data_IF_603044947516
#
_entry.id   IF_603044947516
#
_cell.length_a   1.000
_cell.length_b   1.000
_cell.length_c   1.000
_cell.angle_alpha   90.00
_cell.angle_beta   90.00
_cell.angle_gamma   90.00
#
_symmetry.space_group_name_H-M   'P 1'
#
loop_
_entity.id
_entity.type
_entity.pdbx_description
1 polymer ?
2 polymer ?
3 polymer ?
#
# COMPACT_ATOMS: atom_id res chain seq x y z
N UNK A 1 7.64 19.11 -7.07
CA UNK A 1 7.78 17.71 -6.73
C UNK A 1 7.59 16.78 -7.92
N UNK A 2 8.24 15.63 -7.87
CA UNK A 2 8.12 14.64 -8.93
C UNK A 2 6.88 13.77 -8.70
N UNK A 3 6.63 12.84 -9.62
CA UNK A 3 5.40 12.07 -9.60
C UNK A 3 5.65 10.66 -10.11
N UNK A 4 4.68 9.78 -9.84
CA UNK A 4 4.82 8.37 -10.14
C UNK A 4 3.45 7.77 -10.45
N UNK A 5 3.45 6.74 -11.31
CA UNK A 5 2.27 5.92 -11.55
C UNK A 5 2.67 4.46 -11.42
N UNK A 6 1.79 3.66 -10.80
CA UNK A 6 2.06 2.26 -10.58
C UNK A 6 0.79 1.44 -10.80
N UNK A 7 0.97 0.21 -11.29
CA UNK A 7 -0.05 -0.81 -11.28
C UNK A 7 0.50 -2.01 -10.53
N UNK A 8 -0.24 -2.49 -9.52
CA UNK A 8 0.15 -3.65 -8.74
C UNK A 8 -0.87 -4.77 -8.97
N UNK A 9 -0.37 -5.94 -9.37
CA UNK A 9 -1.22 -7.09 -9.65
C UNK A 9 -0.83 -8.26 -8.78
N UNK A 10 -1.83 -8.98 -8.28
CA UNK A 10 -1.64 -10.14 -7.42
C UNK A 10 -2.48 -11.29 -7.94
N UNK A 11 -1.86 -12.46 -8.07
CA UNK A 11 -2.53 -13.67 -8.56
C UNK A 11 -2.28 -14.80 -7.57
N UNK A 12 -3.34 -15.30 -6.95
CA UNK A 12 -3.26 -16.32 -5.92
C UNK A 12 -3.98 -17.57 -6.41
N UNK A 13 -3.23 -18.65 -6.58
CA UNK A 13 -3.85 -19.94 -6.88
C UNK A 13 -4.58 -20.47 -5.65
N UNK A 14 -5.74 -21.08 -5.86
CA UNK A 14 -6.54 -21.69 -4.80
C UNK A 14 -6.87 -23.11 -5.24
N UNK A 15 -5.95 -24.05 -5.06
CA UNK A 15 -6.16 -25.40 -5.58
C UNK A 15 -7.37 -26.09 -4.96
N UNK A 16 -8.16 -26.72 -5.83
CA UNK A 16 -9.37 -27.43 -5.45
C UNK A 16 -10.62 -26.57 -5.39
N UNK A 17 -10.46 -25.26 -5.18
CA UNK A 17 -11.54 -24.29 -5.17
C UNK A 17 -11.67 -23.52 -6.48
N UNK A 18 -10.97 -23.92 -7.53
CA UNK A 18 -11.11 -23.32 -8.84
C UNK A 18 -9.91 -22.48 -9.26
N UNK A 19 -10.11 -21.75 -10.35
CA UNK A 19 -9.01 -21.06 -11.01
C UNK A 19 -8.48 -19.90 -10.17
N UNK A 20 -7.22 -19.50 -10.38
CA UNK A 20 -6.61 -18.49 -9.50
C UNK A 20 -7.33 -17.15 -9.57
N UNK A 21 -7.40 -16.49 -8.42
CA UNK A 21 -7.96 -15.15 -8.35
C UNK A 21 -6.90 -14.11 -8.69
N UNK A 22 -7.29 -13.13 -9.50
CA UNK A 22 -6.40 -12.09 -9.98
C UNK A 22 -6.94 -10.73 -9.57
N UNK A 23 -6.16 -9.98 -8.80
CA UNK A 23 -6.50 -8.64 -8.37
C UNK A 23 -5.44 -7.69 -8.87
N UNK A 24 -5.87 -6.59 -9.50
CA UNK A 24 -4.96 -5.55 -9.97
C UNK A 24 -5.51 -4.20 -9.59
N UNK A 25 -4.62 -3.32 -9.12
CA UNK A 25 -4.97 -1.96 -8.74
C UNK A 25 -3.94 -1.03 -9.38
N UNK A 26 -4.21 0.26 -9.30
CA UNK A 26 -3.28 1.24 -9.85
C UNK A 26 -3.34 2.54 -9.09
N UNK A 27 -2.22 3.25 -9.12
CA UNK A 27 -2.00 4.42 -8.27
C UNK A 27 -1.34 5.53 -9.07
N UNK A 28 -1.70 6.77 -8.76
CA UNK A 28 -0.92 7.94 -9.13
C UNK A 28 -0.42 8.55 -7.83
N UNK A 29 0.90 8.60 -7.68
CA UNK A 29 1.51 8.86 -6.37
C UNK A 29 0.92 7.90 -5.36
N UNK A 30 0.31 8.43 -4.30
CA UNK A 30 -0.32 7.61 -3.27
C UNK A 30 -1.83 7.47 -3.43
N UNK A 31 -2.40 7.96 -4.53
CA UNK A 31 -3.84 7.91 -4.77
C UNK A 31 -4.16 6.81 -5.78
N UNK A 32 -5.07 5.89 -5.40
CA UNK A 32 -5.49 4.80 -6.28
C UNK A 32 -6.65 5.24 -7.16
N UNK A 33 -6.48 5.15 -8.49
CA UNK A 33 -7.55 5.50 -9.41
C UNK A 33 -8.30 4.35 -10.06
N UNK A 34 -7.87 3.09 -9.93
CA UNK A 34 -8.50 1.99 -10.67
C UNK A 34 -8.37 0.67 -9.93
N UNK A 35 -9.20 -0.30 -10.34
CA UNK A 35 -9.28 -1.62 -9.74
C UNK A 35 -9.74 -2.62 -10.79
N UNK A 36 -9.24 -3.86 -10.69
CA UNK A 36 -9.82 -4.99 -11.40
C UNK A 36 -9.78 -6.21 -10.51
N UNK A 37 -10.94 -6.85 -10.34
CA UNK A 37 -11.07 -8.08 -9.54
C UNK A 37 -11.66 -9.16 -10.44
N UNK A 38 -10.90 -10.25 -10.64
CA UNK A 38 -11.34 -11.33 -11.50
C UNK A 38 -12.55 -12.08 -10.94
N UNK A 39 -12.86 -11.93 -9.66
CA UNK A 39 -14.03 -12.55 -9.07
C UNK A 39 -15.25 -11.64 -9.06
N UNK A 40 -15.10 -10.35 -9.37
CA UNK A 40 -16.24 -9.46 -9.39
C UNK A 40 -17.13 -9.76 -10.59
N UNK A 41 -18.44 -9.72 -10.36
CA UNK A 41 -19.39 -9.95 -11.45
C UNK A 41 -19.25 -8.91 -12.56
N UNK A 42 -18.67 -7.75 -12.23
CA UNK A 42 -18.49 -6.69 -13.23
C UNK A 42 -17.59 -7.15 -14.37
N UNK A 43 -16.43 -7.72 -14.04
CA UNK A 43 -15.43 -8.11 -15.04
C UNK A 43 -14.96 -6.92 -15.87
N UNK A 44 -14.90 -5.76 -15.24
CA UNK A 44 -14.50 -4.53 -15.89
C UNK A 44 -13.48 -3.80 -15.02
N UNK A 45 -12.62 -3.01 -15.66
CA UNK A 45 -11.79 -2.06 -14.92
C UNK A 45 -12.69 -0.95 -14.39
N UNK A 46 -12.44 -0.52 -13.16
CA UNK A 46 -13.39 0.35 -12.47
C UNK A 46 -12.71 1.60 -11.94
N UNK A 47 -13.41 2.73 -11.94
CA UNK A 47 -12.87 3.95 -11.31
C UNK A 47 -12.86 3.82 -9.80
N UNK A 48 -11.70 4.10 -9.19
CA UNK A 48 -11.60 4.26 -7.74
C UNK A 48 -11.47 5.71 -7.29
N UNK A 49 -11.45 6.67 -8.21
CA UNK A 49 -11.19 8.07 -7.84
C UNK A 49 -12.08 9.01 -8.63
N UNK A 50 -12.44 10.16 -8.04
CA UNK A 50 -13.41 11.06 -8.70
C UNK A 50 -12.90 11.71 -9.98
N UNK A 51 -11.61 11.69 -10.29
CA UNK A 51 -11.15 12.35 -11.50
C UNK A 51 -10.98 11.43 -12.71
N UNK A 52 -11.12 10.12 -12.55
CA UNK A 52 -10.95 9.21 -13.68
C UNK A 52 -12.26 8.78 -14.35
N UNK A 53 -13.42 8.99 -13.72
CA UNK A 53 -14.64 8.52 -14.36
C UNK A 53 -15.18 9.49 -15.39
N UNK A 54 -14.55 10.67 -15.51
CA UNK A 54 -14.84 11.56 -16.64
C UNK A 54 -14.35 10.97 -17.96
N UNK A 55 -13.56 9.91 -17.92
CA UNK A 55 -13.16 9.23 -19.14
C UNK A 55 -14.36 8.55 -19.80
N UNK A 56 -14.27 8.37 -21.11
CA UNK A 56 -15.36 7.80 -21.88
C UNK A 56 -15.23 6.32 -22.08
N UNK A 57 -16.28 5.69 -22.62
CA UNK A 57 -16.27 4.23 -22.81
C UNK A 57 -15.11 3.73 -23.66
N UNK A 58 -14.55 4.58 -24.52
CA UNK A 58 -13.34 4.19 -25.25
C UNK A 58 -12.20 3.85 -24.30
N UNK A 59 -12.15 4.53 -23.16
CA UNK A 59 -11.09 4.27 -22.18
C UNK A 59 -11.31 2.93 -21.48
N UNK A 60 -12.53 2.72 -20.97
CA UNK A 60 -12.75 1.60 -20.06
C UNK A 60 -12.74 0.27 -20.79
N UNK A 61 -13.29 0.21 -22.00
CA UNK A 61 -13.24 -1.03 -22.75
C UNK A 61 -11.81 -1.39 -23.15
N UNK A 62 -10.98 -0.38 -23.44
CA UNK A 62 -9.60 -0.65 -23.82
C UNK A 62 -8.76 -1.06 -22.61
N UNK A 63 -8.90 -0.33 -21.50
CA UNK A 63 -8.25 -0.74 -20.26
C UNK A 63 -8.66 -2.15 -19.87
N UNK A 64 -9.96 -2.43 -19.89
CA UNK A 64 -10.43 -3.76 -19.49
C UNK A 64 -9.79 -4.86 -20.34
N UNK A 65 -9.67 -4.63 -21.65
CA UNK A 65 -9.08 -5.65 -22.51
C UNK A 65 -7.66 -6.02 -22.14
N UNK A 66 -6.85 -5.03 -21.76
CA UNK A 66 -5.44 -5.28 -21.49
C UNK A 66 -5.22 -5.96 -20.13
N UNK A 67 -6.01 -5.59 -19.12
CA UNK A 67 -5.81 -6.17 -17.80
C UNK A 67 -6.29 -7.61 -17.74
N UNK A 68 -7.31 -7.96 -18.53
CA UNK A 68 -7.74 -9.36 -18.59
C UNK A 68 -6.77 -10.20 -19.39
N UNK A 69 -6.17 -9.63 -20.44
CA UNK A 69 -5.08 -10.32 -21.12
C UNK A 69 -3.91 -10.55 -20.16
N UNK A 70 -3.58 -9.55 -19.35
CA UNK A 70 -2.60 -9.73 -18.28
C UNK A 70 -3.05 -10.81 -17.30
N UNK A 71 -4.35 -10.86 -17.02
CA UNK A 71 -4.86 -11.79 -16.00
C UNK A 71 -4.65 -13.24 -16.43
N UNK A 72 -4.96 -13.56 -17.69
CA UNK A 72 -4.76 -14.93 -18.15
C UNK A 72 -3.29 -15.24 -18.36
N UNK A 73 -2.47 -14.23 -18.66
CA UNK A 73 -1.03 -14.45 -18.76
C UNK A 73 -0.45 -14.85 -17.42
N UNK A 74 -0.80 -14.12 -16.36
CA UNK A 74 -0.31 -14.48 -15.02
C UNK A 74 -0.92 -15.78 -14.53
N UNK A 75 -2.16 -16.09 -14.94
CA UNK A 75 -2.75 -17.36 -14.57
C UNK A 75 -1.97 -18.52 -15.17
N UNK A 76 -1.50 -18.36 -16.41
CA UNK A 76 -0.67 -19.39 -17.02
C UNK A 76 0.75 -19.36 -16.47
N UNK A 77 1.27 -18.17 -16.11
CA UNK A 77 2.58 -18.10 -15.49
C UNK A 77 2.64 -18.90 -14.20
N UNK A 78 1.52 -18.99 -13.47
CA UNK A 78 1.51 -19.74 -12.22
C UNK A 78 1.74 -21.22 -12.44
N UNK A 79 1.19 -21.76 -13.53
CA UNK A 79 1.39 -23.18 -13.80
C UNK A 79 2.78 -23.46 -14.37
N UNK A 80 3.30 -22.55 -15.19
CA UNK A 80 4.66 -22.70 -15.71
C UNK A 80 5.65 -22.71 -14.56
N UNK A 81 5.49 -21.79 -13.61
CA UNK A 81 6.38 -21.74 -12.45
C UNK A 81 6.19 -22.96 -11.57
N UNK A 82 4.94 -23.39 -11.38
CA UNK A 82 4.68 -24.62 -10.63
C UNK A 82 5.44 -25.80 -11.23
N UNK A 83 5.52 -25.87 -12.56
CA UNK A 83 6.27 -26.94 -13.21
C UNK A 83 7.76 -26.66 -13.21
N UNK A 84 8.16 -25.40 -13.39
CA UNK A 84 9.57 -25.03 -13.30
C UNK A 84 10.18 -25.51 -11.99
N UNK A 85 9.48 -25.26 -10.88
CA UNK A 85 10.00 -25.53 -9.55
C UNK A 85 9.65 -26.93 -9.03
N UNK A 86 8.85 -27.71 -9.78
CA UNK A 86 8.44 -29.05 -9.38
C UNK A 86 7.61 -29.05 -8.09
N UNK A 87 6.91 -27.95 -7.83
CA UNK A 87 6.09 -27.84 -6.63
C UNK A 87 4.78 -28.60 -6.79
N UNK A 88 4.18 -28.93 -5.65
CA UNK A 88 2.92 -29.66 -5.65
C UNK A 88 1.77 -28.77 -6.10
N UNK A 89 0.80 -29.37 -6.79
CA UNK A 89 -0.41 -28.66 -7.18
C UNK A 89 -1.38 -28.51 -6.03
N UNK A 90 -1.11 -29.12 -4.87
CA UNK A 90 -1.96 -28.95 -3.71
C UNK A 90 -1.67 -27.67 -2.94
N UNK A 91 -0.52 -27.06 -3.17
CA UNK A 91 -0.16 -25.83 -2.48
C UNK A 91 -0.70 -24.59 -3.17
N UNK A 92 -1.03 -23.59 -2.37
CA UNK A 92 -1.40 -22.28 -2.89
C UNK A 92 -0.14 -21.48 -3.16
N UNK A 93 -0.13 -20.78 -4.30
CA UNK A 93 1.05 -20.02 -4.71
C UNK A 93 0.63 -18.66 -5.24
N UNK A 94 1.55 -17.71 -5.16
CA UNK A 94 1.25 -16.31 -5.40
C UNK A 94 2.25 -15.73 -6.40
N UNK A 95 1.74 -15.00 -7.39
CA UNK A 95 2.56 -14.27 -8.35
C UNK A 95 2.20 -12.80 -8.28
N UNK A 96 3.16 -11.97 -7.86
CA UNK A 96 2.97 -10.53 -7.78
C UNK A 96 3.73 -9.85 -8.91
N UNK A 97 3.18 -8.75 -9.39
CA UNK A 97 3.78 -8.01 -10.50
C UNK A 97 3.47 -6.53 -10.34
N UNK A 98 4.45 -5.69 -10.66
CA UNK A 98 4.25 -4.25 -10.61
C UNK A 98 5.02 -3.60 -11.75
N UNK A 99 4.43 -2.53 -12.31
CA UNK A 99 5.05 -1.78 -13.38
C UNK A 99 4.56 -0.34 -13.30
N UNK A 100 5.32 0.56 -13.92
CA UNK A 100 4.98 1.97 -13.90
C UNK A 100 6.20 2.82 -14.15
N UNK A 101 5.99 4.13 -14.09
CA UNK A 101 7.02 5.09 -14.46
C UNK A 101 7.03 6.26 -13.48
N UNK A 102 8.14 6.97 -13.44
CA UNK A 102 8.30 8.18 -12.65
C UNK A 102 8.54 9.37 -13.56
N UNK A 103 8.05 10.54 -13.16
CA UNK A 103 8.23 11.77 -13.92
C UNK A 103 8.54 12.87 -12.91
N UNK A 104 9.21 13.93 -13.40
CA UNK A 104 9.69 14.98 -12.54
C UNK A 104 8.78 16.19 -12.50
N UNK A 105 9.26 17.24 -11.84
CA UNK A 105 8.58 18.54 -11.82
C UNK A 105 8.50 19.18 -13.21
N UNK A 106 9.26 18.64 -14.16
CA UNK A 106 9.18 19.00 -15.58
C UNK A 106 8.03 18.31 -16.29
N UNK A 107 7.83 17.03 -15.99
CA UNK A 107 6.91 16.20 -16.73
C UNK A 107 7.55 15.16 -17.63
N UNK A 108 8.88 14.99 -17.62
CA UNK A 108 9.53 14.07 -18.54
C UNK A 108 10.19 12.93 -17.76
N UNK A 109 10.46 11.85 -18.50
CA UNK A 109 10.80 10.56 -17.92
C UNK A 109 11.98 10.63 -16.96
N UNK A 110 11.89 9.84 -15.89
CA UNK A 110 13.02 9.62 -14.98
C UNK A 110 13.39 8.14 -14.93
N UNK A 111 12.50 7.26 -14.46
CA UNK A 111 12.77 5.84 -14.42
C UNK A 111 11.46 5.07 -14.52
N UNK A 112 11.58 3.78 -14.80
CA UNK A 112 10.41 2.91 -14.95
C UNK A 112 10.71 1.52 -14.44
N UNK A 113 9.64 0.75 -14.24
CA UNK A 113 9.75 -0.54 -13.59
C UNK A 113 8.90 -1.58 -14.31
N UNK A 114 9.47 -2.76 -14.52
CA UNK A 114 8.71 -3.94 -14.92
C UNK A 114 9.27 -5.11 -14.13
N UNK A 115 8.49 -5.69 -13.21
CA UNK A 115 9.08 -6.72 -12.35
C UNK A 115 8.02 -7.66 -11.79
N UNK A 116 8.48 -8.85 -11.41
CA UNK A 116 7.65 -9.93 -10.90
C UNK A 116 8.23 -10.48 -9.62
N UNK A 117 7.35 -11.01 -8.76
CA UNK A 117 7.74 -11.76 -7.59
C UNK A 117 6.91 -13.03 -7.50
N UNK A 118 7.51 -14.07 -6.92
CA UNK A 118 6.87 -15.37 -6.78
C UNK A 118 6.98 -15.82 -5.33
N UNK A 119 5.82 -16.01 -4.68
CA UNK A 119 5.74 -16.36 -3.26
C UNK A 119 6.51 -15.34 -2.40
N UNK A 120 6.32 -14.07 -2.72
CA UNK A 120 6.92 -12.99 -1.96
C UNK A 120 8.40 -12.76 -2.19
N UNK A 121 9.02 -13.49 -3.11
CA UNK A 121 10.44 -13.37 -3.39
C UNK A 121 10.64 -12.95 -4.83
N UNK A 122 11.69 -12.15 -5.06
CA UNK A 122 11.98 -11.65 -6.40
C UNK A 122 12.13 -12.80 -7.39
N UNK A 123 11.61 -12.60 -8.59
CA UNK A 123 11.70 -13.59 -9.66
C UNK A 123 12.45 -13.02 -10.86
N UNK A 124 11.87 -12.07 -11.58
CA UNK A 124 12.54 -11.42 -12.70
C UNK A 124 12.15 -9.94 -12.71
N UNK A 125 13.12 -9.07 -12.98
CA UNK A 125 12.91 -7.63 -12.91
C UNK A 125 13.72 -6.94 -13.99
N UNK A 126 13.10 -5.93 -14.62
CA UNK A 126 13.81 -5.11 -15.59
C UNK A 126 14.77 -4.17 -14.87
N UNK A 127 16.04 -4.20 -15.26
CA UNK A 127 17.02 -3.31 -14.66
C UNK A 127 16.70 -1.85 -15.01
N UNK A 128 17.21 -0.93 -14.19
CA UNK A 128 16.85 0.48 -14.36
C UNK A 128 17.39 1.08 -15.64
N UNK A 129 18.35 0.43 -16.32
CA UNK A 129 18.70 0.87 -17.67
C UNK A 129 17.65 0.48 -18.68
N UNK A 130 16.70 -0.37 -18.29
CA UNK A 130 15.57 -0.83 -19.10
C UNK A 130 16.03 -1.55 -20.37
N UNK A 131 17.28 -1.99 -20.42
CA UNK A 131 17.77 -2.80 -21.52
C UNK A 131 18.02 -4.26 -21.17
N UNK A 132 17.86 -4.66 -19.92
CA UNK A 132 18.26 -6.01 -19.52
C UNK A 132 17.50 -6.43 -18.27
N UNK A 133 17.54 -7.73 -17.99
CA UNK A 133 16.74 -8.34 -16.94
C UNK A 133 17.63 -8.93 -15.84
N UNK A 134 17.29 -8.63 -14.59
CA UNK A 134 17.81 -9.37 -13.46
C UNK A 134 16.95 -10.60 -13.21
N UNK A 135 17.59 -11.73 -12.90
CA UNK A 135 16.88 -12.98 -12.65
C UNK A 135 17.45 -13.63 -11.40
N UNK A 136 16.58 -13.82 -10.40
CA UNK A 136 17.01 -14.40 -9.13
C UNK A 136 17.62 -15.78 -9.32
N UNK A 137 16.83 -16.74 -9.80
CA UNK A 137 17.12 -18.16 -9.72
C UNK A 137 17.39 -18.75 -11.10
N UNK A 138 17.59 -20.08 -11.14
CA UNK A 138 17.74 -20.79 -12.40
C UNK A 138 16.45 -20.77 -13.23
N UNK A 139 15.30 -20.96 -12.58
CA UNK A 139 14.04 -20.98 -13.31
C UNK A 139 13.75 -19.64 -13.95
N UNK A 140 14.06 -18.55 -13.24
CA UNK A 140 13.83 -17.23 -13.80
C UNK A 140 14.74 -16.95 -15.00
N UNK A 141 15.89 -17.61 -15.07
CA UNK A 141 16.78 -17.37 -16.20
C UNK A 141 16.36 -18.14 -17.44
N UNK A 142 15.57 -19.20 -17.29
CA UNK A 142 14.86 -19.74 -18.44
C UNK A 142 13.95 -18.68 -19.01
N UNK A 143 13.13 -18.08 -18.14
CA UNK A 143 12.27 -16.97 -18.54
C UNK A 143 13.09 -15.80 -19.07
N UNK A 144 14.28 -15.57 -18.51
CA UNK A 144 15.15 -14.51 -19.03
C UNK A 144 15.56 -14.81 -20.47
N UNK A 145 16.05 -16.02 -20.72
CA UNK A 145 16.45 -16.39 -22.07
C UNK A 145 15.26 -16.34 -23.03
N UNK A 146 14.09 -16.79 -22.58
CA UNK A 146 12.90 -16.69 -23.41
C UNK A 146 12.53 -15.24 -23.68
N UNK A 147 12.70 -14.38 -22.67
CA UNK A 147 12.28 -12.99 -22.81
C UNK A 147 13.30 -12.16 -23.59
N UNK A 148 14.60 -12.40 -23.38
CA UNK A 148 15.62 -11.71 -24.17
C UNK A 148 15.51 -12.06 -25.64
N UNK A 149 15.25 -13.33 -25.95
CA UNK A 149 15.11 -13.76 -27.33
C UNK A 149 13.89 -13.12 -28.00
N UNK A 150 12.82 -12.94 -27.24
CA UNK A 150 11.57 -12.40 -27.78
C UNK A 150 11.49 -10.89 -27.73
N UNK A 151 12.53 -10.21 -27.23
CA UNK A 151 12.66 -8.75 -27.33
C UNK A 151 11.55 -8.02 -26.58
N UNK A 152 11.17 -8.53 -25.41
CA UNK A 152 10.12 -7.86 -24.64
C UNK A 152 10.66 -6.64 -23.92
N UNK A 153 11.92 -6.66 -23.51
CA UNK A 153 12.50 -5.50 -22.83
C UNK A 153 12.47 -4.26 -23.71
N UNK A 154 12.56 -4.43 -25.03
CA UNK A 154 12.50 -3.29 -25.92
C UNK A 154 11.07 -2.76 -26.04
N UNK A 155 10.08 -3.65 -26.01
CA UNK A 155 8.69 -3.21 -26.09
C UNK A 155 8.22 -2.56 -24.80
N UNK A 156 8.65 -3.10 -23.65
CA UNK A 156 8.25 -2.52 -22.37
C UNK A 156 8.90 -1.15 -22.16
N UNK A 157 10.15 -0.99 -22.60
CA UNK A 157 10.77 0.33 -22.53
C UNK A 157 10.01 1.34 -23.38
N UNK A 158 9.53 0.91 -24.55
CA UNK A 158 8.71 1.79 -25.38
C UNK A 158 7.42 2.16 -24.66
N UNK A 159 6.79 1.21 -23.97
CA UNK A 159 5.61 1.51 -23.17
C UNK A 159 5.97 2.44 -22.02
N UNK A 160 6.97 2.07 -21.23
CA UNK A 160 7.31 2.82 -20.02
C UNK A 160 7.61 4.28 -20.34
N UNK A 161 8.39 4.52 -21.39
CA UNK A 161 8.71 5.91 -21.74
C UNK A 161 7.58 6.57 -22.52
N UNK A 162 7.05 5.91 -23.54
CA UNK A 162 5.99 6.51 -24.32
C UNK A 162 4.61 6.59 -23.71
N UNK A 163 3.98 5.44 -23.43
CA UNK A 163 2.57 5.44 -23.06
C UNK A 163 2.35 5.73 -21.58
N UNK A 164 3.18 5.14 -20.72
CA UNK A 164 3.02 5.31 -19.27
C UNK A 164 3.08 6.78 -18.88
N UNK A 165 4.04 7.51 -19.43
CA UNK A 165 4.29 8.91 -19.07
C UNK A 165 3.20 9.84 -19.58
N UNK A 166 2.72 9.63 -20.80
CA UNK A 166 1.68 10.48 -21.33
C UNK A 166 0.36 10.27 -20.58
N UNK A 167 0.05 9.02 -20.23
CA UNK A 167 -1.09 8.78 -19.35
C UNK A 167 -0.90 9.39 -17.98
N UNK A 168 0.34 9.35 -17.47
CA UNK A 168 0.64 9.98 -16.20
C UNK A 168 0.42 11.48 -16.28
N UNK A 169 1.03 12.13 -17.28
CA UNK A 169 0.85 13.57 -17.44
C UNK A 169 -0.61 13.94 -17.66
N UNK A 170 -1.41 13.04 -18.25
CA UNK A 170 -2.81 13.33 -18.46
C UNK A 170 -3.59 13.26 -17.16
N UNK A 171 -3.38 12.20 -16.37
CA UNK A 171 -4.08 12.07 -15.09
C UNK A 171 -3.74 13.23 -14.17
N UNK A 172 -2.47 13.62 -14.11
CA UNK A 172 -2.06 14.79 -13.33
C UNK A 172 -2.79 16.04 -13.78
N UNK A 173 -3.34 16.06 -15.00
CA UNK A 173 -4.11 17.17 -15.53
C UNK A 173 -5.59 17.01 -15.18
N UNK A 174 -6.19 15.90 -15.61
CA UNK A 174 -7.60 15.63 -15.29
C UNK A 174 -7.89 15.84 -13.81
N UNK A 175 -6.97 15.40 -12.95
CA UNK A 175 -7.16 15.51 -11.50
C UNK A 175 -6.30 16.51 -10.74
N UNK A 176 -5.73 17.52 -11.40
CA UNK A 176 -4.67 18.32 -10.79
C UNK A 176 -5.10 18.98 -9.48
N UNK A 177 -6.40 19.14 -9.26
CA UNK A 177 -6.87 19.72 -8.01
C UNK A 177 -6.50 18.81 -6.83
N UNK A 178 -6.90 17.54 -6.89
CA UNK A 178 -6.60 16.61 -5.80
C UNK A 178 -5.16 16.10 -5.87
N UNK A 179 -4.69 15.76 -7.07
CA UNK A 179 -3.45 15.00 -7.18
C UNK A 179 -2.23 15.86 -6.80
N UNK A 180 -2.22 17.12 -7.22
CA UNK A 180 -1.06 17.98 -7.00
C UNK A 180 -1.18 18.85 -5.76
N UNK A 181 -2.27 18.72 -5.00
CA UNK A 181 -2.30 19.28 -3.66
C UNK A 181 -1.24 18.60 -2.81
N UNK A 182 -0.68 19.35 -1.86
CA UNK A 182 0.10 18.76 -0.78
C UNK A 182 -0.46 19.33 0.51
N UNK A 183 -1.12 18.49 1.29
CA UNK A 183 -1.63 18.95 2.57
C UNK A 183 -0.56 18.75 3.64
N UNK A 184 -0.18 19.80 4.36
CA UNK A 184 0.77 19.63 5.46
C UNK A 184 0.12 18.90 6.62
N UNK A 185 0.90 18.29 7.50
CA UNK A 185 0.32 17.59 8.65
C UNK A 185 -0.14 18.56 9.72
N UNK A 186 -1.18 18.15 10.46
CA UNK A 186 -1.57 18.82 11.68
C UNK A 186 -0.87 18.11 12.83
N UNK A 187 0.09 18.78 13.45
CA UNK A 187 0.98 18.15 14.43
C UNK A 187 0.61 18.61 15.83
N UNK A 188 0.50 17.66 16.75
CA UNK A 188 0.28 17.96 18.15
C UNK A 188 1.01 16.90 18.98
N UNK A 189 0.92 17.04 20.30
CA UNK A 189 1.62 16.14 21.22
C UNK A 189 0.71 15.81 22.39
N UNK A 190 0.67 14.53 22.75
CA UNK A 190 -0.10 14.05 23.88
C UNK A 190 0.85 13.43 24.92
N UNK A 191 0.37 13.40 26.16
CA UNK A 191 1.19 13.04 27.32
C UNK A 191 0.48 11.97 28.13
N UNK A 192 1.08 10.78 28.18
CA UNK A 192 0.48 9.64 28.88
C UNK A 192 1.38 9.17 30.02
N UNK A 193 0.95 9.30 31.27
CA UNK A 193 1.78 8.83 32.39
C UNK A 193 1.69 7.31 32.55
N UNK A 194 2.76 6.74 33.11
CA UNK A 194 2.77 5.32 33.43
C UNK A 194 2.87 5.18 34.95
N UNK A 195 4.08 5.35 35.46
CA UNK A 195 4.43 5.32 36.87
C UNK A 195 4.47 6.75 37.41
N UNK A 196 5.04 6.92 38.61
CA UNK A 196 5.55 8.23 38.96
C UNK A 196 6.90 8.48 38.29
N UNK A 197 7.68 7.42 38.05
CA UNK A 197 9.04 7.55 37.56
C UNK A 197 9.17 7.65 36.05
N UNK A 198 8.13 7.29 35.28
CA UNK A 198 8.22 7.35 33.83
C UNK A 198 6.88 7.78 33.24
N UNK A 199 6.96 8.32 32.01
CA UNK A 199 5.78 8.72 31.27
C UNK A 199 6.13 8.75 29.79
N UNK A 200 5.10 8.72 28.94
CA UNK A 200 5.25 8.65 27.50
C UNK A 200 4.87 9.97 26.85
N UNK A 201 5.73 10.48 25.98
CA UNK A 201 5.42 11.60 25.10
C UNK A 201 5.23 11.08 23.69
N UNK A 202 4.08 11.39 23.08
CA UNK A 202 3.76 10.94 21.73
C UNK A 202 3.56 12.15 20.82
N UNK A 203 4.16 12.11 19.65
CA UNK A 203 4.12 13.21 18.68
C UNK A 203 3.34 12.76 17.46
N UNK A 204 2.30 13.51 17.10
CA UNK A 204 1.37 13.13 16.05
C UNK A 204 1.56 13.98 14.80
N UNK A 205 1.29 13.35 13.66
CA UNK A 205 1.11 14.04 12.39
C UNK A 205 -0.15 13.49 11.73
N UNK A 206 -1.05 14.37 11.30
CA UNK A 206 -2.36 13.95 10.84
C UNK A 206 -2.76 14.72 9.59
N UNK A 207 -3.45 14.04 8.68
CA UNK A 207 -4.07 14.68 7.54
C UNK A 207 -3.13 15.15 6.46
N UNK A 208 -1.97 14.52 6.32
CA UNK A 208 -0.95 14.98 5.37
C UNK A 208 -0.96 14.13 4.10
N UNK A 209 -0.75 14.78 2.96
CA UNK A 209 -0.49 14.12 1.70
C UNK A 209 0.67 14.86 1.03
N UNK A 210 1.60 14.12 0.41
CA UNK A 210 1.70 12.66 0.30
C UNK A 210 2.12 11.98 1.60
N UNK A 211 2.34 10.67 1.55
CA UNK A 211 2.62 9.90 2.74
C UNK A 211 4.05 10.06 3.23
N UNK A 212 4.96 10.54 2.40
CA UNK A 212 6.37 10.64 2.79
C UNK A 212 6.52 11.71 3.86
N UNK A 213 7.06 11.32 5.01
CA UNK A 213 7.17 12.20 6.17
C UNK A 213 8.27 11.66 7.06
N UNK A 214 8.82 12.51 7.92
CA UNK A 214 9.89 12.12 8.82
C UNK A 214 9.62 12.69 10.21
N UNK A 215 9.50 11.81 11.20
CA UNK A 215 9.34 12.20 12.60
C UNK A 215 10.55 11.72 13.38
N UNK A 216 11.15 12.62 14.16
CA UNK A 216 12.30 12.28 14.98
C UNK A 216 12.20 12.98 16.32
N UNK A 217 12.90 12.44 17.31
CA UNK A 217 12.93 12.98 18.65
C UNK A 217 14.35 13.41 19.02
N UNK A 218 14.45 14.52 19.77
CA UNK A 218 15.72 15.04 20.22
C UNK A 218 15.67 15.31 21.72
N UNK A 219 16.79 15.01 22.40
CA UNK A 219 16.96 15.31 23.82
C UNK A 219 18.08 16.32 23.96
N UNK A 220 17.74 17.55 24.34
CA UNK A 220 18.72 18.64 24.44
C UNK A 220 19.43 18.91 23.11
N UNK A 221 18.83 18.51 22.00
CA UNK A 221 19.49 18.49 20.72
C UNK A 221 20.23 17.20 20.41
N UNK A 222 20.63 16.44 21.43
CA UNK A 222 21.02 15.06 21.20
C UNK A 222 19.85 14.33 20.59
N UNK A 223 20.08 13.66 19.46
CA UNK A 223 18.99 12.99 18.76
C UNK A 223 18.85 11.61 19.39
N UNK A 224 17.76 11.39 20.11
CA UNK A 224 17.55 10.14 20.82
C UNK A 224 16.79 9.22 19.88
N UNK A 225 17.48 8.25 19.31
CA UNK A 225 16.84 7.21 18.52
C UNK A 225 16.67 5.92 19.31
N UNK A 226 17.18 5.87 20.54
CA UNK A 226 16.97 4.73 21.41
C UNK A 226 15.71 4.95 22.24
N UNK A 227 14.99 3.86 22.50
CA UNK A 227 13.70 3.86 23.21
C UNK A 227 12.70 4.84 22.57
N UNK A 228 12.64 4.83 21.24
CA UNK A 228 11.64 5.59 20.49
C UNK A 228 10.85 4.64 19.60
N UNK A 229 9.54 4.53 19.86
CA UNK A 229 8.64 3.73 19.04
C UNK A 229 8.01 4.61 17.97
N UNK A 230 8.07 4.15 16.71
CA UNK A 230 7.53 4.90 15.58
C UNK A 230 6.76 3.96 14.66
N UNK A 231 5.45 4.19 14.53
CA UNK A 231 4.58 3.27 13.80
C UNK A 231 4.66 3.53 12.30
N UNK A 232 4.30 2.50 11.54
CA UNK A 232 4.17 2.60 10.09
C UNK A 232 3.14 3.67 9.72
N UNK A 233 3.31 4.26 8.54
CA UNK A 233 2.41 5.32 8.10
C UNK A 233 1.12 4.68 7.59
N UNK A 234 0.01 4.94 8.31
CA UNK A 234 -1.36 4.47 8.11
C UNK A 234 -2.20 5.50 7.37
N UNK A 235 -3.06 5.06 6.46
CA UNK A 235 -4.02 5.98 5.84
C UNK A 235 -5.16 6.33 6.77
N UNK A 236 -5.65 7.57 6.64
CA UNK A 236 -6.80 8.00 7.41
C UNK A 236 -8.10 7.50 6.81
N UNK A 237 -8.13 7.25 5.51
CA UNK A 237 -9.31 6.77 4.81
C UNK A 237 -9.99 7.81 3.94
N UNK A 238 -9.72 9.09 4.17
CA UNK A 238 -10.26 10.15 3.33
C UNK A 238 -9.31 10.55 2.21
N UNK A 239 -8.19 9.84 2.07
CA UNK A 239 -7.16 10.17 1.11
C UNK A 239 -5.90 10.73 1.72
N UNK A 240 -5.91 11.04 3.02
CA UNK A 240 -4.74 11.53 3.72
C UNK A 240 -4.08 10.40 4.50
N UNK A 241 -3.02 10.74 5.24
CA UNK A 241 -2.24 9.74 5.95
C UNK A 241 -1.93 10.24 7.36
N UNK A 242 -1.57 9.30 8.24
CA UNK A 242 -1.29 9.57 9.64
C UNK A 242 0.00 8.87 10.04
N UNK A 243 0.50 9.22 11.21
CA UNK A 243 1.70 8.62 11.80
C UNK A 243 1.92 9.24 13.17
N UNK A 244 2.68 8.54 14.02
CA UNK A 244 3.10 9.11 15.29
C UNK A 244 4.38 8.43 15.77
N UNK A 245 5.13 9.16 16.58
CA UNK A 245 6.35 8.69 17.24
C UNK A 245 6.24 8.96 18.73
N UNK A 246 6.88 8.10 19.53
CA UNK A 246 6.75 8.19 20.97
C UNK A 246 8.09 7.91 21.64
N UNK A 247 8.23 8.42 22.86
CA UNK A 247 9.37 8.17 23.73
C UNK A 247 8.87 7.96 25.15
N UNK A 248 9.47 7.00 25.85
CA UNK A 248 9.35 6.91 27.30
C UNK A 248 10.42 7.81 27.92
N UNK A 249 9.99 8.71 28.79
CA UNK A 249 10.92 9.68 29.39
C UNK A 249 10.71 9.68 30.90
N UNK A 250 11.77 9.83 31.70
CA UNK A 250 11.57 9.99 33.14
C UNK A 250 10.94 11.34 33.46
N UNK A 251 9.88 11.31 34.26
CA UNK A 251 9.30 12.55 34.78
C UNK A 251 10.24 13.03 35.87
N UNK A 252 10.47 14.35 35.97
CA UNK A 252 9.76 15.40 35.26
C UNK A 252 10.43 16.02 34.05
N UNK A 253 11.27 15.25 33.36
CA UNK A 253 12.21 15.77 32.38
C UNK A 253 11.62 15.94 30.98
N UNK A 254 10.30 15.79 30.80
CA UNK A 254 9.69 15.93 29.48
C UNK A 254 10.04 17.25 28.80
N UNK A 255 10.43 18.28 29.55
CA UNK A 255 10.73 19.58 28.97
C UNK A 255 11.93 19.53 28.01
N UNK A 256 12.82 18.55 28.17
CA UNK A 256 14.06 18.49 27.40
C UNK A 256 13.89 17.85 26.03
N UNK A 257 12.73 17.31 25.70
CA UNK A 257 12.52 16.57 24.47
C UNK A 257 11.78 17.44 23.44
N UNK A 258 12.14 17.24 22.17
CA UNK A 258 11.51 17.97 21.07
C UNK A 258 11.22 17.02 19.92
N UNK A 259 9.98 17.04 19.42
CA UNK A 259 9.63 16.33 18.21
C UNK A 259 9.99 17.15 16.98
N UNK A 260 10.32 16.46 15.89
CA UNK A 260 10.77 17.13 14.67
C UNK A 260 10.07 16.53 13.47
N UNK A 261 9.37 17.38 12.70
CA UNK A 261 8.52 16.96 11.60
C UNK A 261 9.03 17.62 10.33
N UNK A 262 9.15 16.84 9.26
CA UNK A 262 9.49 17.36 7.93
C UNK A 262 8.55 16.75 6.91
N UNK A 263 7.96 17.60 6.07
CA UNK A 263 7.02 17.17 5.05
C UNK A 263 7.11 18.13 3.88
N UNK A 264 6.80 17.61 2.68
CA UNK A 264 6.84 18.43 1.47
C UNK A 264 5.99 19.68 1.61
N UNK A 265 4.82 19.55 2.23
CA UNK A 265 3.90 20.67 2.39
C UNK A 265 4.28 21.64 3.49
N UNK A 266 5.32 21.34 4.28
CA UNK A 266 5.71 22.34 5.26
C UNK A 266 6.71 23.32 4.65
N UNK A 267 6.54 24.62 4.87
CA UNK A 267 7.55 25.57 4.40
C UNK A 267 8.91 25.33 5.04
N UNK A 268 8.93 25.14 6.36
CA UNK A 268 10.10 24.79 7.13
C UNK A 268 9.73 23.68 8.11
N UNK A 269 10.71 22.86 8.51
CA UNK A 269 10.40 21.78 9.46
C UNK A 269 9.86 22.30 10.79
N UNK A 270 8.88 21.58 11.32
CA UNK A 270 8.29 21.87 12.62
C UNK A 270 9.11 21.23 13.75
N UNK A 271 9.14 21.90 14.89
CA UNK A 271 9.64 21.32 16.13
C UNK A 271 8.62 21.57 17.23
N UNK A 272 8.39 20.55 18.06
CA UNK A 272 7.36 20.60 19.09
C UNK A 272 7.96 20.28 20.46
N UNK A 273 7.60 21.08 21.46
CA UNK A 273 8.01 20.87 22.83
C UNK A 273 6.77 20.73 23.71
N UNK A 274 6.81 19.78 24.64
CA UNK A 274 5.65 19.53 25.50
C UNK A 274 5.36 20.71 26.42
N UNK B 1 8.06 -18.34 2.20
CA UNK B 1 8.32 -17.72 3.49
C UNK B 1 7.21 -16.72 3.81
N UNK B 2 6.67 -16.78 5.03
CA UNK B 2 5.53 -15.97 5.41
C UNK B 2 5.98 -14.80 6.29
N UNK B 3 5.02 -13.92 6.58
CA UNK B 3 5.26 -12.73 7.38
C UNK B 3 3.99 -12.38 8.14
N UNK B 4 4.15 -11.92 9.38
CA UNK B 4 3.01 -11.64 10.25
C UNK B 4 2.50 -10.22 9.99
N UNK B 5 1.18 -10.02 9.95
CA UNK B 5 0.64 -8.67 9.79
C UNK B 5 1.01 -7.77 10.96
N UNK B 6 1.15 -6.48 10.68
CA UNK B 6 1.32 -5.45 11.69
C UNK B 6 0.01 -4.67 11.77
N UNK B 7 -0.65 -4.74 12.92
CA UNK B 7 -2.04 -4.32 13.06
C UNK B 7 -2.11 -2.97 13.74
N UNK B 8 -2.92 -2.07 13.19
CA UNK B 8 -3.20 -0.77 13.78
C UNK B 8 -4.69 -0.47 13.69
N UNK B 9 -5.31 -0.16 14.82
CA UNK B 9 -6.71 0.25 14.87
C UNK B 9 -6.77 1.68 15.39
N UNK B 10 -7.64 2.48 14.78
CA UNK B 10 -7.60 3.92 14.97
C UNK B 10 -8.79 4.54 14.23
N UNK B 11 -9.02 5.82 14.51
CA UNK B 11 -10.13 6.57 13.94
C UNK B 11 -9.61 7.55 12.88
N UNK B 12 -10.46 7.79 11.87
CA UNK B 12 -10.08 8.69 10.77
C UNK B 12 -9.76 10.08 11.29
N UNK B 13 -10.63 10.64 12.11
CA UNK B 13 -10.46 11.92 12.78
C UNK B 13 -10.32 11.70 14.28
N UNK B 14 -9.68 12.63 15.00
CA UNK B 14 -9.57 12.48 16.46
C UNK B 14 -10.96 12.39 17.09
N UNK B 15 -11.05 11.60 18.16
CA UNK B 15 -12.33 11.20 18.71
C UNK B 15 -12.94 12.30 19.56
N UNK B 16 -14.21 12.61 19.28
CA UNK B 16 -15.05 13.42 20.15
C UNK B 16 -16.37 12.70 20.32
N UNK B 17 -16.85 12.60 21.55
CA UNK B 17 -18.09 11.89 21.84
C UNK B 17 -19.27 12.55 21.15
N UNK B 18 -20.02 11.76 20.38
CA UNK B 18 -21.21 12.21 19.73
C UNK B 18 -21.05 12.62 18.28
N UNK B 19 -19.83 12.95 17.84
CA UNK B 19 -19.63 13.24 16.43
C UNK B 19 -19.29 11.95 15.69
N UNK B 20 -19.84 11.84 14.49
CA UNK B 20 -19.60 10.65 13.69
C UNK B 20 -18.17 10.63 13.19
N UNK B 21 -17.64 9.43 13.01
CA UNK B 21 -16.28 9.25 12.53
C UNK B 21 -16.24 7.96 11.71
N UNK B 22 -15.04 7.57 11.31
CA UNK B 22 -14.78 6.26 10.71
C UNK B 22 -13.79 5.52 11.60
N UNK B 23 -13.99 4.22 11.75
CA UNK B 23 -13.13 3.37 12.57
C UNK B 23 -12.31 2.48 11.65
N UNK B 24 -11.00 2.69 11.63
CA UNK B 24 -10.09 2.00 10.73
C UNK B 24 -9.34 0.89 11.46
N UNK B 25 -9.06 -0.19 10.72
CA UNK B 25 -8.08 -1.18 11.13
C UNK B 25 -7.15 -1.42 9.95
N UNK B 26 -5.88 -1.08 10.13
CA UNK B 26 -4.88 -1.16 9.07
C UNK B 26 -3.94 -2.33 9.36
N UNK B 27 -3.94 -3.31 8.47
CA UNK B 27 -3.03 -4.45 8.54
C UNK B 27 -2.03 -4.33 7.41
N UNK B 28 -0.78 -4.70 7.68
CA UNK B 28 0.29 -4.44 6.73
C UNK B 28 1.43 -5.44 6.96
N UNK B 29 2.30 -5.53 5.96
CA UNK B 29 3.53 -6.29 6.10
C UNK B 29 3.37 -7.78 6.21
N UNK B 30 2.23 -8.33 5.80
CA UNK B 30 1.99 -9.75 5.91
C UNK B 30 2.20 -10.44 4.56
N UNK B 31 2.10 -11.77 4.59
CA UNK B 31 2.29 -12.63 3.43
C UNK B 31 2.07 -14.07 3.87
N UNK B 32 1.31 -14.86 3.10
CA UNK B 32 0.56 -14.50 1.89
C UNK B 32 -0.65 -13.60 2.15
N UNK B 33 -1.47 -13.37 1.11
CA UNK B 33 -2.48 -12.33 1.16
C UNK B 33 -3.76 -12.75 1.88
N UNK B 34 -3.99 -14.06 2.09
CA UNK B 34 -5.21 -14.48 2.75
C UNK B 34 -5.21 -14.00 4.19
N UNK B 35 -6.25 -13.25 4.57
CA UNK B 35 -6.33 -12.65 5.89
C UNK B 35 -7.80 -12.45 6.23
N UNK B 36 -8.10 -12.53 7.53
CA UNK B 36 -9.44 -12.27 8.05
C UNK B 36 -9.35 -11.17 9.09
N UNK B 37 -10.18 -10.14 8.92
CA UNK B 37 -10.19 -8.98 9.81
C UNK B 37 -11.63 -8.67 10.18
N UNK B 38 -11.89 -8.53 11.48
CA UNK B 38 -13.18 -8.12 12.00
C UNK B 38 -13.01 -6.90 12.90
N UNK B 39 -13.95 -5.98 12.82
CA UNK B 39 -14.05 -4.87 13.77
C UNK B 39 -15.12 -5.21 14.78
N UNK B 40 -14.78 -5.10 16.06
CA UNK B 40 -15.63 -5.57 17.15
C UNK B 40 -16.18 -4.38 17.93
N UNK B 41 -17.45 -4.49 18.33
CA UNK B 41 -18.09 -3.53 19.22
C UNK B 41 -18.48 -4.26 20.50
N UNK B 42 -17.79 -3.94 21.59
CA UNK B 42 -17.97 -4.62 22.87
C UNK B 42 -17.88 -6.13 22.71
N UNK B 43 -16.93 -6.57 21.88
CA UNK B 43 -16.69 -7.98 21.65
C UNK B 43 -17.53 -8.62 20.57
N UNK B 44 -18.36 -7.84 19.87
CA UNK B 44 -19.26 -8.37 18.86
C UNK B 44 -18.97 -7.71 17.52
N UNK B 45 -19.11 -8.49 16.45
CA UNK B 45 -18.68 -8.05 15.13
C UNK B 45 -19.57 -6.94 14.59
N UNK B 46 -18.93 -5.92 14.02
CA UNK B 46 -19.62 -4.95 13.16
C UNK B 46 -19.71 -5.55 11.76
N UNK B 47 -20.93 -5.62 11.21
CA UNK B 47 -21.14 -6.40 9.99
C UNK B 47 -21.31 -5.59 8.70
N UNK B 48 -21.35 -4.26 8.72
CA UNK B 48 -21.10 -3.52 7.49
C UNK B 48 -19.73 -2.89 7.64
N UNK B 49 -18.76 -3.50 6.96
CA UNK B 49 -17.34 -3.15 7.05
C UNK B 49 -16.79 -3.30 5.64
N UNK B 50 -16.06 -2.29 5.19
CA UNK B 50 -15.49 -2.31 3.86
C UNK B 50 -13.98 -2.36 3.96
N UNK B 51 -13.36 -2.93 2.95
CA UNK B 51 -11.91 -3.05 2.92
C UNK B 51 -11.38 -2.48 1.61
N UNK B 52 -10.18 -1.90 1.68
CA UNK B 52 -9.51 -1.40 0.51
C UNK B 52 -9.10 -2.55 -0.41
N UNK B 53 -8.84 -2.21 -1.67
CA UNK B 53 -8.38 -3.22 -2.62
C UNK B 53 -6.97 -3.67 -2.26
N UNK B 54 -6.68 -4.93 -2.56
CA UNK B 54 -5.41 -5.52 -2.18
C UNK B 54 -4.27 -4.91 -2.99
N UNK B 55 -3.25 -4.42 -2.29
CA UNK B 55 -2.05 -3.88 -2.90
C UNK B 55 -0.85 -4.28 -2.05
N UNK B 56 0.35 -3.90 -2.48
CA UNK B 56 1.53 -4.28 -1.74
C UNK B 56 2.61 -3.21 -1.86
N UNK B 57 3.59 -3.28 -0.97
CA UNK B 57 4.67 -2.32 -0.90
C UNK B 57 5.85 -2.77 -1.75
N UNK B 58 6.96 -2.03 -1.64
CA UNK B 58 8.14 -2.30 -2.46
C UNK B 58 8.78 -3.64 -2.10
N UNK B 59 8.61 -4.10 -0.86
CA UNK B 59 9.15 -5.37 -0.43
C UNK B 59 8.19 -6.53 -0.68
N UNK B 60 7.08 -6.28 -1.34
CA UNK B 60 6.05 -7.22 -1.79
C UNK B 60 5.04 -7.55 -0.69
N UNK B 61 5.21 -7.01 0.51
CA UNK B 61 4.25 -7.25 1.58
C UNK B 61 2.93 -6.52 1.31
N UNK B 62 1.83 -7.15 1.72
CA UNK B 62 0.49 -6.68 1.42
C UNK B 62 -0.03 -5.76 2.51
N UNK B 63 -0.83 -4.77 2.11
CA UNK B 63 -1.52 -3.90 3.06
C UNK B 63 -3.00 -3.80 2.69
N UNK B 64 -3.83 -3.71 3.73
CA UNK B 64 -5.28 -3.59 3.58
C UNK B 64 -5.81 -2.67 4.67
N UNK B 65 -6.90 -1.97 4.35
CA UNK B 65 -7.57 -1.07 5.30
C UNK B 65 -9.03 -1.48 5.42
N UNK B 66 -9.40 -1.94 6.61
CA UNK B 66 -10.80 -2.24 6.94
C UNK B 66 -11.37 -1.08 7.76
N UNK B 67 -12.49 -0.53 7.32
CA UNK B 67 -13.03 0.68 7.91
C UNK B 67 -14.56 0.63 7.92
N UNK B 68 -15.14 1.41 8.84
CA UNK B 68 -16.58 1.53 8.95
C UNK B 68 -16.91 2.84 9.67
N UNK B 69 -18.15 3.29 9.49
CA UNK B 69 -18.61 4.46 10.22
C UNK B 69 -19.07 4.10 11.62
N UNK B 70 -18.70 4.93 12.59
CA UNK B 70 -19.18 4.77 13.95
C UNK B 70 -19.23 6.14 14.62
N UNK B 71 -20.04 6.22 15.68
CA UNK B 71 -20.09 7.39 16.55
C UNK B 71 -19.69 6.96 17.95
N UNK B 72 -18.55 7.42 18.48
CA UNK B 72 -18.03 6.82 19.72
C UNK B 72 -18.84 7.25 20.94
N UNK B 73 -18.81 6.39 21.96
CA UNK B 73 -19.34 6.72 23.27
C UNK B 73 -18.30 6.35 24.33
N UNK B 74 -18.34 7.09 25.44
CA UNK B 74 -17.38 6.86 26.53
C UNK B 74 -17.41 5.41 27.00
N UNK B 75 -18.61 4.82 27.04
CA UNK B 75 -18.78 3.45 27.52
C UNK B 75 -18.42 2.40 26.48
N UNK B 76 -18.58 2.71 25.19
CA UNK B 76 -18.42 1.71 24.15
C UNK B 76 -16.95 1.39 23.91
N UNK B 77 -16.66 0.10 23.76
CA UNK B 77 -15.35 -0.38 23.42
C UNK B 77 -15.35 -0.94 22.01
N UNK B 78 -14.24 -0.73 21.31
CA UNK B 78 -14.06 -1.22 19.95
C UNK B 78 -12.72 -1.92 19.85
N UNK B 79 -12.62 -2.89 18.94
CA UNK B 79 -11.42 -3.70 18.81
C UNK B 79 -11.35 -4.24 17.39
N UNK B 80 -10.16 -4.72 17.03
CA UNK B 80 -9.93 -5.32 15.72
C UNK B 80 -9.37 -6.72 15.91
N UNK B 81 -10.05 -7.71 15.33
CA UNK B 81 -9.61 -9.10 15.37
C UNK B 81 -9.08 -9.50 14.01
N UNK B 82 -7.88 -10.08 13.98
CA UNK B 82 -7.20 -10.45 12.75
C UNK B 82 -6.75 -11.90 12.86
N UNK B 83 -6.88 -12.65 11.77
CA UNK B 83 -6.31 -13.99 11.69
C UNK B 83 -5.53 -14.13 10.38
N UNK B 84 -4.44 -14.88 10.47
CA UNK B 84 -3.51 -15.07 9.36
C UNK B 84 -2.82 -16.41 9.57
N UNK B 85 -2.20 -16.93 8.51
CA UNK B 85 -1.51 -18.21 8.61
C UNK B 85 -0.41 -18.15 9.66
N UNK B 86 0.17 -16.96 9.90
CA UNK B 86 1.29 -16.83 10.81
C UNK B 86 0.87 -16.78 12.27
N UNK B 87 -0.41 -16.56 12.56
CA UNK B 87 -0.89 -16.42 13.93
C UNK B 87 -1.46 -17.76 14.40
N UNK B 88 -0.88 -18.30 15.48
CA UNK B 88 -1.35 -19.57 16.02
C UNK B 88 -2.71 -19.44 16.71
N UNK B 89 -3.15 -18.23 17.02
CA UNK B 89 -4.53 -17.97 17.40
C UNK B 89 -4.89 -16.56 16.91
N UNK B 90 -6.18 -16.28 16.74
CA UNK B 90 -6.57 -14.92 16.31
C UNK B 90 -6.05 -13.87 17.27
N UNK B 91 -5.87 -12.66 16.74
CA UNK B 91 -5.25 -11.56 17.47
C UNK B 91 -6.25 -10.41 17.58
N UNK B 92 -6.54 -10.00 18.81
CA UNK B 92 -7.46 -8.90 19.08
C UNK B 92 -6.64 -7.70 19.55
N UNK B 93 -6.84 -6.56 18.90
CA UNK B 93 -6.16 -5.32 19.24
C UNK B 93 -7.22 -4.29 19.61
N UNK B 94 -7.14 -3.77 20.84
CA UNK B 94 -8.13 -2.83 21.33
C UNK B 94 -7.91 -1.44 20.74
N UNK B 95 -9.00 -0.73 20.50
CA UNK B 95 -8.92 0.66 20.06
C UNK B 95 -8.65 1.57 21.25
N UNK B 96 -7.81 2.58 21.02
CA UNK B 96 -7.45 3.56 22.01
C UNK B 96 -7.47 4.92 21.35
N UNK B 97 -8.19 5.87 21.94
CA UNK B 97 -8.22 7.22 21.38
C UNK B 97 -6.83 7.82 21.26
N UNK B 98 -5.89 7.35 22.07
CA UNK B 98 -4.54 7.89 22.14
C UNK B 98 -3.50 7.10 21.35
N UNK B 99 -3.91 6.04 20.66
CA UNK B 99 -2.98 5.28 19.81
C UNK B 99 -3.59 4.95 18.46
N UNK C 1 -2.72 4.20 -17.90
CA UNK C 1 -2.80 3.38 -19.10
C UNK C 1 -2.05 2.06 -18.90
N UNK C 2 -2.77 0.95 -19.02
CA UNK C 2 -2.21 -0.36 -18.74
C UNK C 2 -1.29 -0.81 -19.87
N UNK C 3 -0.36 -1.70 -19.54
CA UNK C 3 0.57 -2.24 -20.52
C UNK C 3 -0.14 -3.15 -21.51
N UNK C 4 0.33 -3.14 -22.75
CA UNK C 4 -0.11 -4.12 -23.73
C UNK C 4 1.05 -4.53 -24.61
N UNK C 5 1.28 -5.84 -24.70
CA UNK C 5 2.20 -6.40 -25.68
C UNK C 5 1.43 -6.86 -26.90
N UNK C 6 2.06 -6.71 -28.08
CA UNK C 6 1.40 -7.12 -29.31
C UNK C 6 1.01 -8.61 -29.25
N UNK C 7 1.95 -9.46 -28.84
CA UNK C 7 1.65 -10.84 -28.49
C UNK C 7 2.01 -11.04 -27.03
N UNK C 8 1.03 -11.42 -26.21
CA UNK C 8 1.30 -11.73 -24.82
C UNK C 8 2.27 -12.90 -24.72
N UNK C 9 3.21 -12.81 -23.78
CA UNK C 9 4.30 -13.76 -23.65
C UNK C 9 4.41 -14.19 -22.18
N UNK C 10 4.63 -15.49 -21.96
CA UNK C 10 4.57 -16.10 -20.64
C UNK C 10 5.99 -16.37 -20.13
N UNK C 11 6.07 -17.01 -18.97
CA UNK C 11 7.35 -17.41 -18.39
C UNK C 11 8.03 -18.47 -19.25
#
# INVERSE_FOLDING_TARGET
GSHSMRYFSTSVSRPGRGEPRFIAVGYVDDTQFVRFDSDAASQRMEPRAPWIEQEGPEYWDEETGKVKAHSQTDRENLRIALRYYNQSEAGSHTLQMMFGCDVGSDGRFLRGYHQYAYDGKDYIALKEDLRSWTAADMAAQITKRKWEAAHVAEQQRAYLEGTCVDGLRRYLENGKETLQRTDPPKTHMTHHPISDHEATLRCWALGFYPAEITLTWQRDGEDQTQDTELVETRPAGDGTFQKWAAVVVPSGEEQRYTCHVQHEGLPKPLTLRW
IQRTPKIQVYSRHPAENGKSNFLNCYVSGFHPSDIEVDLLKNGERIEKVEHSDLSFSKDWSFYLLYYTEFTPTEKDEYACRVNHVTLSQPKIVKWDRDM
LYKKLKREITF
#
